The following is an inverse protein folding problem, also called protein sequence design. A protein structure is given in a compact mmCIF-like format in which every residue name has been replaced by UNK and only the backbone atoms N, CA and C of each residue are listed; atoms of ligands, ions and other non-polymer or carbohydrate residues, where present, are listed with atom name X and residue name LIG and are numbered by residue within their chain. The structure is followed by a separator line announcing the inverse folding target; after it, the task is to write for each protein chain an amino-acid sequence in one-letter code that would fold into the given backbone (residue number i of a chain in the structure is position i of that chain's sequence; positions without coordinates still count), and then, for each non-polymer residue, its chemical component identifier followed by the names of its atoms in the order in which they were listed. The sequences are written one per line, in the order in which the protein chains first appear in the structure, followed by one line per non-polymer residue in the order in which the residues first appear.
data_IF_188180173093
#
_entry.id   IF_188180173093
#
_cell.length_a   1.000
_cell.length_b   1.000
_cell.length_c   1.000
_cell.angle_alpha   90.00
_cell.angle_beta   90.00
_cell.angle_gamma   90.00
#
_symmetry.space_group_name_H-M   'P 1'
#
loop_
_entity.id
_entity.type
_entity.pdbx_description
1 polymer ?
#
# COMPACT_ATOMS: atom_id res chain seq x y z
N UNK A 1 -14.41 -57.96 14.19
CA UNK A 1 -13.77 -57.31 12.92
C UNK A 1 -14.12 -55.93 13.80
N UNK A 2 -12.75 -55.78 13.71
CA UNK A 2 -12.26 -54.12 14.06
C UNK A 2 -11.86 -53.60 13.27
N UNK A 3 -12.69 -52.53 12.80
CA UNK A 3 -12.09 -51.18 12.02
C UNK A 3 -11.08 -50.77 12.38
N UNK A 4 -10.16 -51.08 11.76
CA UNK A 4 -8.70 -50.31 11.90
C UNK A 4 -8.91 -49.36 10.63
N UNK A 5 -9.41 -47.92 10.99
CA UNK A 5 -9.70 -46.96 10.09
C UNK A 5 -7.75 -45.68 10.70
N UNK A 6 -7.05 -46.04 9.94
CA UNK A 6 -6.11 -44.76 9.76
C UNK A 6 -6.60 -43.64 9.94
N UNK A 7 -6.57 -43.14 10.93
CA UNK A 7 -7.21 -41.65 11.28
C UNK A 7 -6.15 -40.69 10.12
N UNK A 8 -6.58 -40.13 8.79
CA UNK A 8 -5.74 -39.45 8.08
C UNK A 8 -5.56 -38.08 9.27
N UNK A 9 -4.54 -38.14 9.91
CA UNK A 9 -4.12 -36.49 10.68
C UNK A 9 -3.24 -35.85 9.43
N UNK A 10 -4.03 -34.82 8.99
CA UNK A 10 -4.22 -33.68 8.02
C UNK A 10 -2.60 -33.35 9.02
N UNK A 11 -1.25 -33.79 8.88
CA UNK A 11 -0.22 -33.12 9.10
C UNK A 11 -0.32 -31.68 8.57
N UNK A 12 -1.24 -30.51 9.23
CA UNK A 12 -0.77 -29.08 9.03
C UNK A 12 1.07 -29.02 8.72
N UNK A 13 1.31 -28.96 7.58
CA UNK A 13 2.99 -28.00 7.45
C UNK A 13 2.77 -27.10 7.47
N UNK A 14 3.15 -26.72 9.22
CA UNK A 14 3.34 -25.30 9.38
C UNK A 14 4.91 -24.67 8.54
N UNK A 15 4.34 -24.42 7.23
CA UNK A 15 5.62 -23.41 6.67
C UNK A 15 6.13 -22.66 7.43
N UNK A 16 6.60 -22.30 8.48
CA UNK A 16 7.68 -21.78 8.85
C UNK A 16 8.38 -20.56 8.10
N UNK A 17 8.46 -19.22 7.85
CA UNK A 17 8.48 -18.43 7.45
C UNK A 17 9.62 -18.20 7.62
N UNK A 18 10.58 -18.64 6.78
CA UNK A 18 12.05 -18.34 6.50
C UNK A 18 11.59 -16.69 6.92
N UNK A 19 13.31 -16.71 7.89
CA UNK A 19 13.02 -15.16 8.47
C UNK A 19 14.68 -14.70 7.71
N UNK A 20 14.10 -14.29 6.67
CA UNK A 20 14.96 -13.75 5.60
C UNK A 20 15.58 -12.15 5.69
N UNK A 21 14.68 -11.43 6.85
CA UNK A 21 14.92 -10.11 6.74
C UNK A 21 15.48 -9.36 8.26
N UNK A 22 16.61 -8.88 8.18
CA UNK A 22 17.18 -8.27 8.81
C UNK A 22 17.02 -6.92 9.71
N UNK A 23 17.72 -6.35 10.74
CA UNK A 23 16.81 -5.00 11.54
C UNK A 23 16.74 -4.25 10.32
N UNK A 24 18.28 -3.90 9.77
CA UNK A 24 18.68 -2.85 8.41
C UNK A 24 17.58 -2.77 7.42
N UNK A 25 17.25 -4.49 7.00
CA UNK A 25 16.10 -4.27 5.80
C UNK A 25 14.77 -4.17 6.15
N UNK A 26 14.32 -4.37 7.56
CA UNK A 26 13.13 -4.05 8.11
C UNK A 26 13.22 -2.61 8.61
N UNK A 27 14.27 -1.75 8.59
CA UNK A 27 14.31 -0.33 8.89
C UNK A 27 14.06 0.54 7.46
N UNK A 28 14.96 -0.46 6.49
CA UNK A 28 14.61 0.05 5.10
C UNK A 28 13.06 0.13 4.05
N UNK A 29 12.36 -0.97 4.58
CA UNK A 29 11.84 -1.24 3.90
C UNK A 29 10.24 -0.18 4.96
N UNK A 30 10.71 -0.42 6.00
CA UNK A 30 9.38 0.98 6.67
C UNK A 30 10.08 2.55 5.98
N UNK A 31 10.88 2.82 6.12
CA UNK A 31 11.76 4.20 5.55
C UNK A 31 11.36 4.04 3.87
N UNK A 32 11.17 3.48 3.49
CA UNK A 32 11.02 3.40 1.80
C UNK A 32 9.19 3.38 1.76
N UNK A 33 8.32 3.01 2.52
CA UNK A 33 7.23 2.78 2.45
C UNK A 33 6.24 3.68 2.82
N UNK A 34 7.11 4.95 3.73
CA UNK A 34 6.56 6.23 4.44
C UNK A 34 7.03 7.18 3.28
N UNK A 35 8.14 7.38 2.99
CA UNK A 35 8.71 8.44 2.29
C UNK A 35 8.15 8.05 0.54
N UNK A 36 7.10 8.58 0.19
CA UNK A 36 5.57 8.27 -0.49
C UNK A 36 6.34 9.58 -1.59
N UNK A 37 4.55 10.14 -2.57
CA UNK A 37 4.88 10.87 -3.12
C UNK A 37 3.60 12.09 -2.51
N UNK A 38 3.35 11.62 -1.47
CA UNK A 38 2.70 12.61 -0.46
C UNK A 38 3.29 13.62 0.07
N UNK A 39 4.59 14.02 0.25
CA UNK A 39 5.59 14.65 0.58
C UNK A 39 5.60 15.78 -0.75
N UNK A 40 5.27 15.48 -2.11
CA UNK A 40 5.11 16.19 -3.20
C UNK A 40 3.82 17.19 -3.46
N UNK A 41 2.85 16.28 -3.83
CA UNK A 41 1.76 16.32 -3.73
C UNK A 41 1.21 17.00 -2.58
N UNK A 42 0.89 16.42 -1.34
CA UNK A 42 0.08 16.68 -0.13
C UNK A 42 0.78 17.93 0.11
N UNK A 43 2.15 17.93 0.23
CA UNK A 43 2.13 19.27 0.74
C UNK A 43 2.24 20.47 -0.51
N UNK A 44 2.45 20.13 -1.39
CA UNK A 44 1.61 21.33 -2.62
C UNK A 44 1.07 21.50 -2.38
N UNK A 45 -0.40 20.74 -2.11
CA UNK A 45 -1.82 20.81 -1.66
C UNK A 45 -1.96 21.67 -0.29
N UNK A 46 -1.76 21.07 0.63
CA UNK A 46 -1.64 21.66 2.14
C UNK A 46 -1.18 23.11 2.22
N UNK A 47 -0.40 23.51 1.88
CA UNK A 47 0.43 24.58 0.98
C UNK A 47 -0.42 25.85 0.70
N UNK A 48 -0.88 25.23 -0.50
CA UNK A 48 -1.94 26.17 -1.00
C UNK A 48 -3.43 26.38 -0.11
N UNK A 49 -3.56 25.39 0.43
CA UNK A 49 -4.96 25.72 1.49
C UNK A 49 -4.14 26.61 2.62
N UNK A 50 -3.45 26.15 3.50
CA UNK A 50 -2.71 27.42 4.70
C UNK A 50 -2.33 28.47 4.37
N UNK A 51 -1.71 28.54 3.12
CA UNK A 51 -1.00 29.95 2.92
C UNK A 51 0.01 30.53 3.62
N UNK A 52 0.58 30.46 4.09
CA UNK A 52 1.55 30.79 4.75
C UNK A 52 3.11 29.34 5.47
N UNK A 53 3.93 29.61 4.52
CA UNK A 53 4.91 28.38 4.74
C UNK A 53 5.01 28.36 6.61
N UNK A 54 4.89 29.06 7.56
CA UNK A 54 5.12 29.23 8.84
C UNK A 54 4.21 27.81 9.64
N UNK A 55 3.24 28.27 9.16
CA UNK A 55 1.95 27.37 9.41
C UNK A 55 1.84 25.83 9.23
N UNK A 56 2.47 25.49 7.77
CA UNK A 56 2.78 24.29 7.14
C UNK A 56 3.62 24.13 7.92
N UNK A 57 5.24 24.36 8.43
CA UNK A 57 5.56 23.74 9.09
C UNK A 57 5.22 23.11 10.59
N UNK A 58 4.49 24.11 11.34
CA UNK A 58 3.66 24.02 12.34
C UNK A 58 2.82 22.59 12.27
N UNK A 59 2.20 22.39 10.79
CA UNK A 59 1.22 21.36 10.33
C UNK A 59 2.11 19.70 10.51
N UNK A 60 3.40 20.10 10.15
CA UNK A 60 4.27 18.82 9.78
C UNK A 60 4.94 18.41 11.30
N UNK A 61 4.88 19.15 11.83
CA UNK A 61 6.15 19.25 13.20
C UNK A 61 4.67 18.42 13.81
N UNK A 62 3.39 18.47 13.76
CA UNK A 62 2.25 18.21 14.54
C UNK A 62 1.98 16.77 14.34
N UNK A 63 1.75 16.80 12.70
CA UNK A 63 1.74 15.47 12.15
C UNK A 63 2.98 14.54 12.53
N UNK A 64 3.63 14.92 12.42
CA UNK A 64 5.32 13.94 12.69
C UNK A 64 5.15 13.70 14.59
N UNK A 65 4.65 14.57 15.43
CA UNK A 65 4.66 13.77 16.93
C UNK A 65 3.27 12.79 16.69
N UNK A 66 2.14 13.41 16.34
CA UNK A 66 1.05 12.24 16.24
C UNK A 66 1.43 10.85 15.56
N UNK A 67 2.60 10.45 14.28
CA UNK A 67 2.62 9.69 14.08
C UNK A 67 3.90 8.85 14.89
N UNK A 68 4.72 9.46 15.39
CA UNK A 68 5.38 8.65 16.54
C UNK A 68 4.72 7.97 17.47
N UNK A 69 3.78 8.87 18.21
CA UNK A 69 2.99 8.19 19.14
C UNK A 69 2.40 7.29 18.33
N UNK A 70 1.69 7.07 17.61
CA UNK A 70 1.24 6.01 16.81
C UNK A 70 2.18 4.39 16.71
N UNK A 71 3.49 4.81 16.18
CA UNK A 71 4.24 4.27 15.83
C UNK A 71 4.76 3.44 17.42
N UNK A 72 4.99 4.14 18.25
CA UNK A 72 5.64 3.66 20.25
C UNK A 72 3.98 2.48 20.24
N UNK A 73 3.29 2.96 20.03
CA UNK A 73 2.34 1.98 20.59
C UNK A 73 1.63 0.85 19.70
N UNK A 74 2.37 1.03 18.12
CA UNK A 74 2.73 -0.09 17.72
C UNK A 74 3.75 -0.96 17.88
N UNK A 75 4.62 -0.32 18.28
CA UNK A 75 6.03 -1.25 18.38
C UNK A 75 5.83 -1.99 19.91
N UNK A 76 5.08 -1.26 20.29
CA UNK A 76 4.44 -2.35 21.82
C UNK A 76 4.15 -3.22 21.85
N UNK A 77 3.15 -2.85 20.94
CA UNK A 77 1.83 -4.18 20.55
C UNK A 77 2.54 -5.28 19.61
N UNK A 78 3.55 -4.86 18.73
CA UNK A 78 4.12 -5.72 18.29
C UNK A 78 5.30 -6.37 19.14
N UNK A 79 6.36 -6.13 19.97
CA UNK A 79 7.35 -6.65 20.88
C UNK A 79 6.24 -7.58 21.54
N UNK A 80 5.04 -7.29 22.32
CA UNK A 80 4.22 -8.20 23.30
C UNK A 80 3.70 -9.49 22.31
N UNK A 81 3.29 -9.56 21.12
CA UNK A 81 2.66 -10.70 20.28
C UNK A 81 3.76 -10.33 19.13
N UNK A 82 4.84 -10.90 19.20
CA UNK A 82 5.56 -11.49 17.97
C UNK A 82 4.98 -12.58 16.66
N UNK A 83 4.33 -12.26 16.62
CA UNK A 83 3.44 -13.14 15.40
C UNK A 83 3.25 -12.86 14.16
N UNK A 84 3.25 -13.52 12.97
CA UNK A 84 3.13 -12.98 11.86
C UNK A 84 1.81 -12.58 11.67
N UNK A 85 1.50 -11.58 11.00
CA UNK A 85 -0.23 -11.32 10.71
C UNK A 85 -0.24 -9.62 11.20
N UNK A 86 0.70 -8.74 12.14
CA UNK A 86 0.21 -7.38 12.38
C UNK A 86 -0.41 -6.55 12.76
N UNK A 87 -1.52 -5.53 12.32
CA UNK A 87 -2.77 -5.26 12.90
C UNK A 87 -3.40 -6.22 13.20
N UNK A 88 -3.89 -7.19 12.11
CA UNK A 88 -5.07 -7.99 12.32
C UNK A 88 -5.07 -8.44 13.75
N UNK A 89 -3.66 -9.32 13.84
CA UNK A 89 -3.61 -10.00 15.16
C UNK A 89 -4.01 -9.35 16.19
N UNK A 90 -3.33 -7.86 16.65
CA UNK A 90 -3.54 -7.33 17.51
C UNK A 90 -5.31 -6.63 17.82
N UNK A 91 -6.21 -6.67 16.88
CA UNK A 91 -7.39 -6.66 16.62
C UNK A 91 -7.78 -7.87 17.16
N UNK A 92 -7.90 -9.11 16.28
CA UNK A 92 -8.05 -10.45 16.72
C UNK A 92 -8.03 -10.79 18.04
N UNK A 93 -6.39 -10.66 18.71
CA UNK A 93 -6.66 -10.72 20.18
C UNK A 93 -7.25 -9.90 21.05
N UNK A 94 -7.68 -8.49 20.87
CA UNK A 94 -8.36 -7.90 21.72
C UNK A 94 -9.79 -7.95 21.78
N UNK A 95 -10.26 -8.15 20.50
CA UNK A 95 -11.61 -8.23 20.29
C UNK A 95 -12.56 -9.32 19.40
N UNK A 96 -11.81 -10.62 19.78
CA UNK A 96 -11.87 -11.30 19.34
C UNK A 96 -12.16 -11.42 17.93
N UNK A 97 -12.53 -13.12 17.13
CA UNK A 97 -12.05 -13.63 16.37
C UNK A 97 -13.06 -12.61 14.63
N UNK A 98 -14.41 -12.01 15.04
CA UNK A 98 -15.17 -11.35 14.45
C UNK A 98 -14.62 -10.24 13.79
N UNK A 99 -14.19 -9.30 14.90
CA UNK A 99 -13.06 -8.27 14.64
C UNK A 99 -12.58 -8.38 13.44
N UNK A 100 -11.27 -9.60 14.60
CA UNK A 100 -10.47 -9.85 13.25
C UNK A 100 -10.58 -10.09 11.99
N UNK A 101 -11.79 -10.83 11.89
CA UNK A 101 -12.15 -10.94 10.38
C UNK A 101 -12.75 -9.90 9.99
N UNK A 102 -13.58 -8.81 10.52
CA UNK A 102 -14.10 -8.23 9.21
C UNK A 102 -12.82 -6.81 9.41
N UNK A 103 -12.08 -6.35 10.06
CA UNK A 103 -10.53 -5.91 9.76
C UNK A 103 -9.91 -6.12 8.64
N UNK A 104 -9.87 -7.30 8.85
CA UNK A 104 -9.01 -8.70 7.70
C UNK A 104 -9.66 -8.16 6.43
N UNK A 105 -11.09 -8.31 6.23
CA UNK A 105 -11.97 -7.96 5.62
C UNK A 105 -11.98 -6.36 4.95
N UNK A 106 -11.62 -5.89 5.49
CA UNK A 106 -11.99 -4.48 4.97
C UNK A 106 -10.32 -3.94 4.43
N UNK A 107 -9.72 -4.41 5.30
CA UNK A 107 -7.98 -4.08 4.79
C UNK A 107 -7.73 -4.54 3.43
N UNK A 108 -8.38 -6.00 3.31
CA UNK A 108 -8.37 -6.54 1.92
C UNK A 108 -8.74 -6.00 0.41
N UNK A 109 -10.21 -5.87 1.21
CA UNK A 109 -11.40 -5.80 0.17
C UNK A 109 -11.59 -4.37 -0.60
N UNK A 110 -11.29 -3.14 0.68
CA UNK A 110 -11.34 -1.81 0.67
C UNK A 110 -9.83 -1.41 0.71
N UNK A 111 -9.47 -1.09 1.80
CA UNK A 111 -8.17 -0.74 2.16
C UNK A 111 -7.22 -0.75 0.47
N UNK A 112 -6.42 -1.90 0.85
CA UNK A 112 -5.53 -2.26 0.48
C UNK A 112 -6.06 -2.52 -1.25
N UNK A 113 -6.71 -2.83 -2.17
CA UNK A 113 -7.51 -2.85 -3.19
C UNK A 113 -7.62 -1.11 -3.73
N UNK A 114 -8.20 -0.31 -2.69
CA UNK A 114 -8.36 0.67 -3.49
C UNK A 114 -7.35 1.78 -3.05
N UNK A 115 -6.39 1.36 -2.63
CA UNK A 115 -5.57 1.92 -2.41
C UNK A 115 -4.52 2.20 -3.64
N UNK A 116 -4.17 0.47 -3.98
CA UNK A 116 -3.98 -0.13 -5.26
C UNK A 116 -4.07 0.44 -7.07
N UNK A 117 -6.03 0.48 -6.69
CA UNK A 117 -6.43 1.08 -7.68
C UNK A 117 -6.30 2.50 -7.45
N UNK A 118 -5.94 3.52 -7.21
CA UNK A 118 -5.87 4.85 -6.78
C UNK A 118 -4.63 5.17 -7.23
N UNK A 119 -3.24 4.62 -6.49
CA UNK A 119 -2.41 4.94 -7.39
C UNK A 119 -2.42 4.60 -8.98
N UNK A 120 -1.91 3.51 -8.96
CA UNK A 120 -2.47 2.96 -10.45
C UNK A 120 -2.96 4.33 -11.58
N UNK A 121 -4.63 4.79 -11.26
CA UNK A 121 -4.68 5.55 -12.04
C UNK A 121 -4.02 6.89 -12.00
N UNK A 122 -3.51 7.28 -10.47
CA UNK A 122 -2.47 8.18 -10.32
C UNK A 122 -1.63 7.83 -11.07
N UNK A 123 -0.73 7.12 -11.79
CA UNK A 123 0.76 6.42 -12.17
C UNK A 123 -0.31 6.94 -14.18
N UNK A 124 -1.12 6.00 -14.13
CA UNK A 124 -1.70 6.92 -15.71
C UNK A 124 -2.22 8.28 -16.12
N UNK A 125 -2.59 9.26 -15.10
CA UNK A 125 -2.61 10.29 -15.45
C UNK A 125 -1.49 11.07 -15.33
N UNK A 126 -0.55 10.84 -14.72
CA UNK A 126 1.17 11.48 -14.88
C UNK A 126 1.35 10.77 -16.67
N UNK A 127 1.42 9.56 -16.15
CA UNK A 127 1.83 9.22 -18.01
C UNK A 127 1.19 9.97 -18.84
N UNK A 128 0.20 10.14 -18.65
CA UNK A 128 -0.95 11.03 -20.04
C UNK A 128 -0.14 12.46 -19.97
N UNK A 129 -0.11 12.95 -19.56
CA UNK A 129 0.65 14.42 -19.09
C UNK A 129 2.31 14.74 -20.25
N UNK A 130 3.11 12.75 -20.32
CA UNK A 130 3.81 12.92 -21.09
C UNK A 130 3.69 11.63 -22.40
N UNK A 131 2.09 11.74 -22.80
CA UNK A 131 1.72 10.63 -23.70
C UNK A 131 0.44 11.36 -23.74
N UNK A 132 0.11 11.78 -24.67
CA UNK A 132 -1.10 13.11 -24.85
C UNK A 132 -2.30 11.78 -25.50
N UNK A 133 -1.60 10.86 -26.18
CA UNK A 133 -2.69 9.48 -26.12
C UNK A 133 -3.49 8.87 -24.98
N UNK A 134 -2.60 9.05 -24.35
CA UNK A 134 -3.00 8.66 -22.85
C UNK A 134 -4.02 9.84 -21.94
N UNK A 135 -5.40 9.59 -22.38
CA UNK A 135 -6.58 10.34 -21.75
C UNK A 135 -7.88 10.01 -21.10
N UNK A 136 -8.57 10.48 -20.19
CA UNK A 136 -9.71 10.15 -19.59
C UNK A 136 -10.79 10.19 -20.47
N UNK A 137 -10.50 11.62 -21.97
CA UNK A 137 -11.59 11.26 -22.40
C UNK A 137 -11.26 10.57 -23.71
N UNK A 138 -10.07 9.84 -24.31
CA UNK A 138 -10.18 9.31 -24.46
C UNK A 138 -10.78 7.71 -24.85
N UNK A 139 -11.85 7.56 -25.26
CA UNK A 139 -13.18 6.26 -24.01
C UNK A 139 -12.68 5.36 -25.78
N UNK A 140 -12.18 4.02 -24.99
CA UNK A 140 -12.27 2.80 -26.03
C UNK A 140 -13.67 1.98 -25.65
N UNK A 141 -14.28 2.15 -24.64
CA UNK A 141 -15.35 1.82 -24.31
C UNK A 141 -16.25 3.37 -23.43
N UNK A 142 -17.20 3.79 -24.06
CA UNK A 142 -17.79 5.04 -24.28
C UNK A 142 -18.87 4.62 -23.01
N UNK A 143 -19.26 5.54 -21.70
CA UNK A 143 -19.92 5.59 -20.60
C UNK A 143 -21.16 5.10 -20.91
N UNK A 144 -21.43 3.57 -20.28
CA UNK A 144 -22.68 2.73 -20.01
C UNK A 144 -23.37 3.35 -18.99
N UNK A 145 -23.99 4.23 -18.73
CA UNK A 145 -24.88 4.65 -17.74
C UNK A 145 -25.76 3.39 -17.02
N UNK A 146 -25.76 3.01 -15.66
CA UNK A 146 -26.63 1.88 -15.57
C UNK A 146 -27.24 2.46 -13.96
N UNK A 147 -27.24 3.77 -13.80
CA UNK A 147 -28.72 4.71 -13.47
C UNK A 147 -28.08 6.23 -13.73
N UNK A 148 -28.51 7.00 -12.72
CA UNK A 148 -28.24 8.70 -12.78
C UNK A 148 -26.78 8.43 -12.04
N UNK A 149 -26.12 8.50 -11.06
CA UNK A 149 -24.91 8.10 -10.47
C UNK A 149 -23.85 7.16 -10.86
N UNK A 150 -23.62 6.51 -12.04
CA UNK A 150 -22.80 5.33 -12.45
C UNK A 150 -22.58 4.79 -13.73
N UNK A 151 -22.24 5.20 -14.34
CA UNK A 151 -21.75 5.02 -15.76
C UNK A 151 -20.14 3.90 -16.06
N UNK A 152 -20.19 2.66 -16.53
CA UNK A 152 -19.12 1.91 -16.78
C UNK A 152 -18.54 2.41 -17.92
N UNK A 153 -17.38 3.28 -17.99
CA UNK A 153 -16.32 3.38 -19.19
C UNK A 153 -14.90 2.47 -18.77
N UNK A 154 -14.30 2.83 -20.17
CA UNK A 154 -13.08 1.98 -19.98
C UNK A 154 -12.36 3.07 -20.77
N UNK A 155 -11.58 4.20 -20.13
CA UNK A 155 -11.05 4.98 -20.90
C UNK A 155 -9.33 4.65 -21.31
N UNK A 156 -8.06 4.79 -22.21
CA UNK A 156 -6.89 4.41 -22.35
C UNK A 156 -6.12 4.86 -20.57
N UNK A 157 -6.89 6.19 -19.88
CA UNK A 157 -5.56 5.81 -18.50
C UNK A 157 -6.62 4.88 -17.83
N UNK A 158 -7.52 4.41 -17.69
CA UNK A 158 -7.70 3.04 -17.12
C UNK A 158 -7.36 1.85 -17.49
N UNK A 159 -7.09 1.95 -18.65
CA UNK A 159 -6.47 0.50 -19.78
C UNK A 159 -5.07 0.51 -19.19
N UNK A 160 -4.16 1.45 -19.01
CA UNK A 160 -2.95 1.96 -18.47
C UNK A 160 -2.85 1.70 -17.28
N UNK A 161 -3.98 2.23 -16.22
CA UNK A 161 -3.92 1.40 -14.84
C UNK A 161 -3.74 0.27 -14.42
N UNK A 162 -4.79 -0.19 -15.12
CA UNK A 162 -5.29 -2.05 -14.96
C UNK A 162 -3.33 -2.46 -15.30
N UNK A 163 -2.83 -1.92 -16.48
CA UNK A 163 -2.50 -2.68 -17.40
C UNK A 163 -1.13 -2.92 -16.24
N UNK A 164 -0.44 -1.70 -15.41
CA UNK A 164 0.41 -1.68 -14.71
C UNK A 164 0.43 -2.69 -13.46
N UNK A 165 -1.03 -2.74 -12.98
CA UNK A 165 -1.09 -3.62 -11.59
C UNK A 165 -1.46 -4.90 -12.27
N UNK A 166 -1.19 -5.32 -13.29
CA UNK A 166 -1.46 -6.50 -13.91
C UNK A 166 0.31 -6.52 -13.62
N UNK A 167 1.34 -5.88 -14.55
CA UNK A 167 2.39 -6.10 -14.43
C UNK A 167 2.99 -5.96 -12.80
N UNK A 168 2.54 -5.14 -11.95
CA UNK A 168 3.41 -5.22 -10.73
C UNK A 168 3.04 -6.53 -10.30
N UNK A 169 1.74 -7.26 -10.30
CA UNK A 169 1.34 -8.39 -9.82
C UNK A 169 2.11 -9.31 -9.90
N UNK A 170 2.32 -9.73 -11.32
CA UNK A 170 3.70 -10.69 -12.25
C UNK A 170 4.88 -10.42 -11.73
N UNK A 171 5.05 -8.93 -11.79
CA UNK A 171 6.58 -9.16 -10.98
C UNK A 171 6.91 -9.40 -9.64
N UNK A 172 5.89 -9.16 -8.71
CA UNK A 172 5.88 -9.63 -7.32
C UNK A 172 5.52 -11.34 -7.47
N UNK A 173 4.73 -11.98 -8.16
CA UNK A 173 4.89 -13.50 -8.13
C UNK A 173 6.14 -14.43 -8.63
N UNK A 174 6.93 -13.57 -9.44
CA UNK A 174 8.43 -13.96 -9.63
C UNK A 174 9.53 -13.92 -8.27
N UNK A 175 9.39 -13.76 -7.71
CA UNK A 175 10.04 -14.08 -5.87
C UNK A 175 10.47 -12.83 -5.39
N UNK A 176 10.51 -12.66 -3.70
CA UNK A 176 10.25 -11.29 -3.51
C UNK A 176 12.00 -11.08 -3.24
N UNK A 177 12.49 -11.59 -3.99
CA UNK A 177 14.20 -10.62 -4.49
C UNK A 177 14.08 -9.41 -5.40
N UNK A 178 13.24 -9.43 -6.31
CA UNK A 178 12.44 -8.59 -7.18
C UNK A 178 11.81 -7.63 -6.94
N UNK A 179 10.94 -7.83 -6.32
CA UNK A 179 10.45 -6.85 -5.51
C UNK A 179 10.73 -5.95 -4.29
N UNK A 180 11.94 -6.87 -3.75
CA UNK A 180 13.15 -5.92 -2.75
C UNK A 180 13.99 -5.22 -3.80
N UNK A 181 14.24 -5.16 -4.44
CA UNK A 181 15.55 -4.41 -5.60
C UNK A 181 14.31 -3.25 -6.31
N UNK A 182 13.25 -3.72 -6.63
CA UNK A 182 12.12 -2.34 -7.38
C UNK A 182 11.84 -1.60 -6.43
N UNK A 183 11.57 -1.99 -5.09
CA UNK A 183 11.07 -1.18 -3.75
C UNK A 183 12.29 -0.62 -3.33
N UNK A 184 13.55 -0.67 -3.20
CA UNK A 184 14.62 -0.10 -3.06
C UNK A 184 15.44 1.04 -4.15
N UNK A 185 14.89 0.19 -5.54
CA UNK A 185 15.42 1.15 -6.38
C UNK A 185 14.64 2.65 -6.11
N UNK A 186 12.99 2.68 -6.25
CA UNK A 186 12.21 3.38 -5.87
C UNK A 186 12.35 4.41 -5.24
N UNK A 187 12.60 3.92 -3.88
CA UNK A 187 13.42 4.42 -2.69
C UNK A 187 14.31 5.88 -2.80
N UNK A 188 15.46 4.71 -3.18
CA UNK A 188 16.53 5.80 -3.57
C UNK A 188 16.58 6.82 -4.36
N UNK A 189 15.68 6.15 -5.04
CA UNK A 189 15.63 7.37 -6.68
C UNK A 189 14.35 8.62 -6.21
N UNK A 190 13.60 8.32 -4.82
CA UNK A 190 12.76 9.11 -4.83
C UNK A 190 13.40 10.27 -3.36
N UNK A 191 14.20 9.79 -2.85
CA UNK A 191 14.99 10.01 -1.47
C UNK A 191 16.38 10.98 -2.31
N UNK A 192 16.82 10.27 -3.44
CA UNK A 192 17.53 11.10 -3.73
C UNK A 192 16.95 12.63 -4.63
N UNK A 193 15.84 12.42 -5.06
CA UNK A 193 15.24 13.97 -5.71
C UNK A 193 15.02 14.42 -4.79
N UNK A 194 14.67 14.35 -3.38
CA UNK A 194 14.48 14.87 -2.42
C UNK A 194 15.50 15.68 -2.26
N UNK A 195 16.81 15.23 -1.73
CA UNK A 195 18.11 15.98 -1.50
C UNK A 195 18.73 16.72 -2.75
N UNK A 196 17.59 16.51 -4.50
CA UNK A 196 18.38 17.07 -5.04
C UNK A 196 17.77 18.64 -4.88
N UNK A 197 16.47 18.46 -4.15
CA UNK A 197 15.47 19.82 -4.68
C UNK A 197 15.41 20.54 -3.38
N UNK A 198 16.56 20.14 -1.78
CA UNK A 198 17.06 20.72 -1.44
C UNK A 198 18.19 21.85 -1.26
N UNK A 199 19.16 21.43 -2.16
CA UNK A 199 20.22 21.74 -2.60
C UNK A 199 19.91 22.93 -3.97
#
# INVERSE_FOLDING_TARGET
MSDNTPGVAAESRSGNLVRGLGQLDATMIVIGSMIGSGIFITSAESARLIGSPGWLLVAWGLAGVLTITGALCCAELAAMMPKAGGQYVFLREAYGPAFGFLFGWAMLLIVQTGTIAAVAVAFARFTGVLVPGIANSNYLVPPIHLGSTYAISLSTEQLVAVAMILLLTWSNTRGLELGKLVQNSFTVAKTAALIGLIV
#
